data_IF_475638775592
#
_entry.id   IF_475638775592
#
_cell.length_a   1.000
_cell.length_b   1.000
_cell.length_c   1.000
_cell.angle_alpha   90.00
_cell.angle_beta   90.00
_cell.angle_gamma   90.00
#
_symmetry.space_group_name_H-M   'P 1'
#
loop_
_entity.id
_entity.type
_entity.pdbx_description
1 polymer ?
#
# COMPACT_ATOMS: atom_id res chain seq x y z
N UNK A 1 14.00 -12.38 -9.81
CA UNK A 1 12.02 -11.95 -9.27
C UNK A 1 11.57 -10.87 -9.55
N UNK A 2 10.25 -11.42 -9.67
CA UNK A 2 9.06 -9.78 -9.81
C UNK A 2 9.62 -9.14 -8.92
N UNK A 3 8.57 -7.85 -9.63
CA UNK A 3 8.59 -6.70 -8.27
C UNK A 3 7.01 -6.55 -8.00
N UNK A 4 6.87 -6.09 -6.94
CA UNK A 4 5.14 -5.61 -6.30
C UNK A 4 5.28 -4.37 -5.83
N UNK A 5 4.44 -3.98 -6.28
CA UNK A 5 4.02 -2.35 -5.53
C UNK A 5 2.55 -2.87 -4.54
N UNK A 6 3.41 -2.33 -3.50
CA UNK A 6 1.86 -1.74 -2.53
C UNK A 6 0.90 -0.41 -2.57
N UNK A 7 -0.48 -0.91 -3.38
CA UNK A 7 -1.05 0.50 -3.43
C UNK A 7 -2.09 0.71 -2.59
N UNK A 8 -1.97 1.57 -1.45
CA UNK A 8 -3.37 1.78 -0.48
C UNK A 8 -3.75 3.24 -0.35
N UNK A 9 -4.90 3.11 -0.29
CA UNK A 9 -6.15 4.23 0.03
C UNK A 9 -6.25 4.48 1.72
N UNK A 10 -5.79 5.90 1.85
CA UNK A 10 -5.84 5.86 3.17
C UNK A 10 -6.45 7.45 3.83
N UNK A 11 -7.47 7.36 4.80
CA UNK A 11 -7.59 8.50 5.42
C UNK A 11 -8.17 8.01 7.03
N UNK A 12 -7.26 8.90 7.56
CA UNK A 12 -7.64 9.26 8.80
C UNK A 12 -7.48 7.74 9.68
N UNK A 13 -6.65 6.86 9.14
CA UNK A 13 -5.97 5.60 9.76
C UNK A 13 -4.84 6.02 10.27
N UNK A 14 -4.50 6.99 11.20
CA UNK A 14 -3.25 7.04 12.16
C UNK A 14 -3.15 6.31 13.18
N UNK A 15 -4.47 5.55 14.10
CA UNK A 15 -4.31 4.58 15.01
C UNK A 15 -3.84 2.96 14.58
N UNK A 16 -3.79 2.87 13.09
CA UNK A 16 -3.47 1.03 12.53
C UNK A 16 -2.41 1.76 11.63
N UNK A 17 -2.05 2.47 10.55
CA UNK A 17 -1.44 2.30 9.41
C UNK A 17 -0.12 1.94 9.89
N UNK A 18 1.07 2.40 11.02
CA UNK A 18 2.33 2.15 11.48
C UNK A 18 1.91 0.25 11.97
N UNK A 19 1.17 0.03 12.49
CA UNK A 19 0.82 -1.17 12.59
C UNK A 19 1.17 -2.00 10.79
N UNK A 20 0.01 -1.47 10.94
CA UNK A 20 -0.35 -2.04 8.79
C UNK A 20 0.85 -2.51 8.58
N UNK A 21 1.67 -1.12 8.12
CA UNK A 21 3.26 -0.94 7.30
C UNK A 21 4.27 -1.53 7.65
N UNK A 22 4.35 -1.76 9.10
CA UNK A 22 5.04 -3.02 9.93
C UNK A 22 5.06 -3.90 9.20
N UNK A 23 3.86 -4.57 9.60
CA UNK A 23 3.78 -5.95 9.05
C UNK A 23 4.09 -6.48 7.61
N UNK A 24 4.38 -5.08 6.53
CA UNK A 24 4.59 -5.56 5.68
C UNK A 24 6.32 -5.31 4.99
N UNK A 25 6.52 -4.74 6.05
CA UNK A 25 7.72 -4.39 5.84
C UNK A 25 8.32 -5.45 4.98
N UNK A 26 9.11 -4.86 3.90
CA UNK A 26 10.26 -6.23 3.07
C UNK A 26 10.03 -6.56 2.74
N UNK A 27 8.68 -6.80 2.54
CA UNK A 27 7.58 -7.79 1.06
C UNK A 27 7.68 -6.93 0.03
N UNK A 28 7.67 -5.45 -0.37
CA UNK A 28 7.20 -4.41 -1.38
C UNK A 28 8.68 -3.64 -1.67
N UNK A 29 8.59 -4.18 -3.32
CA UNK A 29 9.77 -2.88 -3.92
C UNK A 29 9.26 -1.37 -4.15
N UNK A 30 7.72 -1.10 -4.28
CA UNK A 30 7.36 0.14 -3.91
C UNK A 30 6.11 0.18 -3.38
N UNK A 31 6.06 0.96 -2.35
CA UNK A 31 4.85 1.51 -1.59
C UNK A 31 4.47 3.12 -1.78
N UNK A 32 2.80 2.69 -2.81
CA UNK A 32 2.16 3.99 -2.91
C UNK A 32 0.96 4.17 -1.81
N UNK A 33 1.28 5.23 -1.49
CA UNK A 33 -0.23 5.52 -0.54
C UNK A 33 -1.04 6.79 -1.27
N UNK A 34 -2.04 6.83 -1.31
CA UNK A 34 -3.06 7.68 -1.71
C UNK A 34 -4.11 8.18 -0.64
N UNK A 35 -3.72 9.44 -0.50
CA UNK A 35 -4.77 10.01 0.74
C UNK A 35 -5.75 11.08 0.28
N UNK A 36 -6.59 10.49 1.01
CA UNK A 36 -8.29 10.94 0.50
C UNK A 36 -8.64 12.26 1.25
N UNK A 37 -8.27 13.24 2.23
CA UNK A 37 -8.42 14.21 2.91
C UNK A 37 -7.86 14.13 4.43
N UNK A 38 -7.18 13.27 5.04
CA UNK A 38 -6.76 12.85 6.45
C UNK A 38 -6.43 14.44 7.03
N UNK A 39 -7.32 14.32 8.38
CA UNK A 39 -6.78 15.51 9.29
C UNK A 39 -6.06 15.00 10.31
N UNK A 40 -5.63 13.77 10.70
CA UNK A 40 -4.52 13.74 11.27
C UNK A 40 -3.49 13.71 11.23
N UNK A 41 -2.18 12.63 12.15
CA UNK A 41 -1.26 12.74 11.52
C UNK A 41 -1.37 11.28 10.15
N UNK A 42 -1.87 10.82 9.38
CA UNK A 42 -1.92 9.62 8.99
C UNK A 42 -0.31 9.76 7.67
N UNK A 43 -0.44 10.99 6.80
CA UNK A 43 0.48 11.24 5.70
C UNK A 43 1.99 11.54 6.92
N UNK A 44 1.95 12.18 8.10
CA UNK A 44 3.36 11.50 8.80
C UNK A 44 3.62 10.22 9.03
N UNK A 45 3.03 9.66 9.00
CA UNK A 45 3.17 8.20 9.95
C UNK A 45 3.56 6.95 7.90
N UNK A 46 2.84 7.67 7.23
CA UNK A 46 3.04 6.99 6.08
C UNK A 46 4.64 7.32 5.59
N UNK A 47 4.59 8.72 5.84
CA UNK A 47 5.95 9.33 5.14
C UNK A 47 7.35 8.01 5.83
N UNK A 48 7.06 7.72 6.93
CA UNK A 48 7.85 6.81 7.52
C UNK A 48 8.68 5.71 6.82
N UNK A 49 7.80 5.35 5.41
CA UNK A 49 7.58 3.80 5.00
C UNK A 49 8.10 4.68 3.86
N UNK A 50 7.65 5.13 3.00
CA UNK A 50 7.75 5.59 1.83
C UNK A 50 7.46 7.48 1.74
N UNK A 51 8.38 7.72 0.33
CA UNK A 51 8.22 9.06 -0.09
C UNK A 51 7.17 9.00 -1.50
N UNK A 52 6.47 8.30 -1.55
CA UNK A 52 5.71 8.22 -2.89
C UNK A 52 4.23 8.06 -2.15
N UNK A 53 3.92 9.43 -1.62
CA UNK A 53 2.36 9.91 -1.09
C UNK A 53 1.60 10.74 -1.85
N UNK A 54 0.51 10.36 -1.94
CA UNK A 54 -0.13 11.41 -3.05
C UNK A 54 -1.62 11.85 -2.80
N UNK A 55 -2.12 12.95 -2.87
CA UNK A 55 -3.15 13.14 -2.24
C UNK A 55 -4.34 13.49 -3.36
N UNK A 56 -5.73 12.67 -3.05
CA UNK A 56 -6.67 12.84 -3.75
C UNK A 56 -8.03 13.11 -3.57
N UNK A 57 -8.68 13.77 -3.99
CA UNK A 57 -9.73 14.54 -3.77
C UNK A 57 -11.04 13.89 -3.96
N UNK A 58 -11.39 13.09 -2.60
CA UNK A 58 -12.41 12.62 -2.82
C UNK A 58 -13.88 12.72 -3.54
N UNK A 59 -13.99 11.96 -4.52
CA UNK A 59 -15.13 12.09 -5.55
C UNK A 59 -16.23 10.91 -5.50
N UNK A 60 -16.60 10.71 -3.76
CA UNK A 60 -17.40 9.52 -3.77
C UNK A 60 -17.19 8.37 -5.11
N UNK A 61 -16.22 8.07 -5.24
CA UNK A 61 -16.05 6.94 -6.18
C UNK A 61 -14.43 6.47 -6.43
N UNK A 62 -15.04 4.98 -5.61
CA UNK A 62 -13.53 4.26 -4.65
C UNK A 62 -12.89 3.98 -5.81
N UNK A 63 -13.38 3.40 -7.25
CA UNK A 63 -13.03 2.83 -7.96
C UNK A 63 -11.91 4.04 -8.90
N UNK A 64 -12.30 5.09 -8.57
CA UNK A 64 -11.71 6.12 -9.15
C UNK A 64 -10.49 6.58 -8.29
N UNK A 65 -10.71 6.45 -7.36
CA UNK A 65 -9.26 6.25 -6.50
C UNK A 65 -8.52 5.56 -6.43
N UNK A 66 -8.74 3.97 -6.89
CA UNK A 66 -7.92 2.70 -6.94
C UNK A 66 -7.60 3.03 -8.33
N UNK A 67 -7.91 3.47 -9.42
CA UNK A 67 -7.13 3.40 -10.64
C UNK A 67 -6.26 4.74 -10.98
N UNK A 68 -6.52 5.73 -9.67
CA UNK A 68 -5.50 6.36 -9.90
C UNK A 68 -4.36 6.21 -9.04
N UNK A 69 -4.30 5.22 -7.44
CA UNK A 69 -3.12 5.07 -7.11
C UNK A 69 -2.46 4.25 -7.83
N UNK A 70 -3.13 2.99 -9.05
CA UNK A 70 -2.11 2.12 -9.61
C UNK A 70 -1.59 2.66 -11.07
N UNK A 71 -2.22 4.27 -11.29
CA UNK A 71 -1.33 5.15 -12.16
C UNK A 71 0.10 5.64 -12.04
N UNK A 72 0.03 5.60 -10.45
CA UNK A 72 1.62 5.72 -9.90
C UNK A 72 2.71 4.55 -9.36
N UNK A 73 1.84 3.16 -9.34
CA UNK A 73 2.41 2.21 -9.50
C UNK A 73 3.74 1.55 -10.90
N UNK A 74 4.53 1.34 -10.49
CA UNK A 74 5.97 1.12 -11.11
C UNK A 74 6.07 -0.33 -11.42
N UNK A 75 5.76 -1.40 -10.94
CA UNK A 75 6.32 -2.50 -10.74
C UNK A 75 5.71 -3.52 -11.55
N UNK A 76 5.62 -4.83 -11.56
CA UNK A 76 5.41 -5.86 -12.37
C UNK A 76 3.86 -6.28 -12.02
N UNK A 77 3.82 -5.95 -10.99
CA UNK A 77 2.29 -6.57 -9.91
C UNK A 77 2.08 -5.51 -9.10
N UNK A 78 1.04 -5.55 -8.59
CA UNK A 78 0.17 -4.56 -7.88
C UNK A 78 -0.58 -5.73 -6.47
N UNK A 79 -0.43 -5.26 -5.49
CA UNK A 79 -1.03 -5.67 -4.49
C UNK A 79 -1.30 -4.66 -3.32
N UNK A 80 -2.92 -4.86 -3.52
CA UNK A 80 -3.76 -3.65 -2.43
C UNK A 80 -4.38 -4.25 -0.99
N UNK A 81 -4.02 -3.14 0.08
CA UNK A 81 -3.92 -3.25 1.56
C UNK A 81 -4.90 -2.47 1.83
N UNK A 82 -5.84 -2.79 2.93
CA UNK A 82 -6.73 -2.02 3.61
C UNK A 82 -5.79 -1.60 4.93
N UNK A 83 -5.96 -0.42 5.84
CA UNK A 83 -4.61 0.00 6.70
C UNK A 83 -4.98 -0.37 7.67
N UNK A 84 -6.11 -1.05 8.11
CA UNK A 84 -5.95 -1.99 9.45
C UNK A 84 -5.64 -3.11 8.94
N UNK A 85 -5.52 -4.22 7.91
CA UNK A 85 -5.02 -5.11 7.66
C UNK A 85 -3.55 -5.02 8.54
N UNK A 86 -3.53 -6.22 9.27
CA UNK A 86 -2.08 -6.78 9.96
C UNK A 86 -1.86 -7.99 8.99
N UNK A 87 -0.78 -8.11 8.36
CA UNK A 87 0.18 -9.70 7.91
C UNK A 87 0.87 -9.89 9.01
N UNK A 88 0.30 -11.72 9.51
CA UNK A 88 0.79 -12.55 10.25
C UNK A 88 2.36 -13.49 9.76
N UNK A 89 3.09 -14.08 10.05
CA UNK A 89 4.39 -14.34 10.07
C UNK A 89 3.69 -15.68 8.49
N UNK A 90 2.58 -16.69 9.03
CA UNK A 90 2.25 -17.19 8.21
C UNK A 90 1.79 -17.18 6.77
N UNK A 91 1.39 -15.87 6.52
CA UNK A 91 0.60 -14.75 5.81
C UNK A 91 1.80 -14.35 4.69
N UNK A 92 2.93 -13.77 5.71
CA UNK A 92 4.21 -13.29 4.94
C UNK A 92 4.71 -14.18 4.08
N UNK A 93 5.08 -15.44 5.07
CA UNK A 93 5.94 -16.60 3.85
C UNK A 93 4.96 -17.19 2.92
N UNK A 94 3.96 -17.35 2.79
CA UNK A 94 2.74 -17.41 1.81
C UNK A 94 3.07 -16.37 0.91
N UNK A 95 3.21 -15.24 1.11
CA UNK A 95 3.11 -14.08 0.01
C UNK A 95 4.39 -14.09 -0.65
N UNK A 96 5.62 -14.65 0.25
CA UNK A 96 6.86 -14.56 -0.63
C UNK A 96 6.81 -15.57 -1.02
N UNK A 97 6.48 -17.29 -0.96
CA UNK A 97 6.43 -18.33 -1.90
C UNK A 97 5.66 -17.66 -3.35
N UNK A 98 4.55 -17.24 -3.24
CA UNK A 98 3.63 -16.57 -4.05
C UNK A 98 4.90 -15.88 -5.23
N UNK A 99 5.19 -14.70 -5.02
CA UNK A 99 6.02 -13.75 -4.97
C UNK A 99 7.53 -14.70 -6.22
N UNK A 100 7.45 -15.22 -5.24
CA UNK A 100 8.88 -16.35 -5.93
C UNK A 100 8.36 -16.97 -7.52
N UNK A 101 7.35 -17.62 -7.29
CA UNK A 101 6.78 -17.98 -8.27
C UNK A 101 6.29 -17.71 -9.48
N UNK A 102 5.74 -16.05 -9.62
CA UNK A 102 5.26 -15.21 -10.39
C UNK A 102 6.26 -14.72 -11.55
N UNK A 103 6.08 -14.90 -12.86
CA UNK A 103 7.13 -14.23 -13.93
C UNK A 103 6.58 -12.94 -14.21
N UNK A 104 7.72 -11.84 -14.67
CA UNK A 104 7.43 -10.17 -15.17
C UNK A 104 6.36 -10.46 -16.01
N UNK A 105 5.69 -9.30 -16.06
CA UNK A 105 5.09 -9.29 -17.13
C UNK A 105 5.64 -8.37 -18.12
#
# INVERSE_FOLDING_TARGET
>A
MISVSLCMIVKNESCVLDRCLTSYSGLFDEIIIVDTGSTDNTIEIASKYTDKIFTYQWKDDFADARNYSFSKASCDYIFTADADEVLDESNRQAFLELKSMLLPE
#
